data_IF_987650974079
#
_entry.id   IF_987650974079
#
_cell.length_a   1.000
_cell.length_b   1.000
_cell.length_c   1.000
_cell.angle_alpha   90.00
_cell.angle_beta   90.00
_cell.angle_gamma   90.00
#
_symmetry.space_group_name_H-M   'P 1'
#
loop_
_entity.id
_entity.type
_entity.pdbx_description
1 polymer ?
#
# COMPACT_ATOMS: atom_id res chain seq x y z
N UNK A 1 7.51 13.38 -13.08
CA UNK A 1 8.30 12.64 -13.37
C UNK A 1 6.76 11.30 -13.15
N UNK A 2 7.12 10.00 -13.65
CA UNK A 2 6.13 9.41 -14.07
C UNK A 2 6.33 7.79 -12.93
N UNK A 3 5.28 7.66 -12.58
CA UNK A 3 5.30 6.66 -12.18
C UNK A 3 4.32 5.56 -11.63
N UNK A 4 4.30 3.86 -11.14
CA UNK A 4 3.18 2.70 -11.28
C UNK A 4 2.63 2.65 -10.14
N UNK A 5 0.77 2.53 -10.34
CA UNK A 5 0.45 2.00 -9.17
C UNK A 5 -0.50 1.02 -10.04
N UNK A 6 -0.50 0.02 -8.49
CA UNK A 6 -1.00 -0.83 -9.16
C UNK A 6 -2.32 -1.42 -8.17
N UNK A 7 -3.59 -1.28 -8.61
CA UNK A 7 -4.68 -1.48 -7.89
C UNK A 7 -5.85 -2.51 -8.28
N UNK A 8 -6.48 -3.27 -7.73
CA UNK A 8 -7.67 -4.64 -7.65
C UNK A 8 -8.69 -3.91 -8.70
N UNK A 9 -9.14 -2.76 -8.67
CA UNK A 9 -10.30 -2.42 -8.92
C UNK A 9 -9.62 -1.09 -9.79
N UNK A 10 -10.66 -1.00 -11.46
CA UNK A 10 -10.52 -0.33 -11.90
C UNK A 10 -11.68 0.93 -11.29
N UNK A 11 -11.02 2.30 -11.48
CA UNK A 11 -11.14 3.92 -11.71
C UNK A 11 -10.69 4.88 -11.75
N UNK A 12 -11.31 5.82 -12.30
CA UNK A 12 -11.65 7.32 -13.43
C UNK A 12 -10.42 7.79 -12.75
N UNK A 13 -10.81 8.08 -11.49
CA UNK A 13 -10.03 9.66 -11.00
C UNK A 13 -9.83 8.60 -9.32
N UNK A 14 -7.71 9.22 -8.72
CA UNK A 14 -7.70 8.75 -7.73
C UNK A 14 -8.79 9.78 -6.09
N UNK A 15 -9.21 8.96 -5.73
CA UNK A 15 -9.92 9.67 -4.52
C UNK A 15 -9.54 8.97 -3.27
N UNK A 16 -9.16 9.42 -2.12
CA UNK A 16 -8.91 9.15 -1.18
C UNK A 16 -9.90 8.47 0.10
N UNK A 17 -11.07 7.93 -0.64
CA UNK A 17 -11.93 6.86 0.36
C UNK A 17 -12.06 5.34 -0.08
N UNK A 18 -11.03 4.97 -0.91
CA UNK A 18 -10.85 3.45 -1.38
C UNK A 18 -9.35 2.74 -1.57
N UNK A 19 -8.99 2.62 -0.97
CA UNK A 19 -7.60 1.51 -0.74
C UNK A 19 -7.52 0.87 -1.74
N UNK A 20 -7.37 0.77 -3.05
CA UNK A 20 -7.80 -0.36 -4.19
C UNK A 20 -6.49 -0.79 -4.16
N UNK A 21 -5.33 -0.85 -3.56
CA UNK A 21 -4.43 -1.31 -3.50
C UNK A 21 -4.02 -2.23 -2.50
N UNK A 22 -3.58 -3.63 -3.06
CA UNK A 22 -2.83 -4.92 -2.04
C UNK A 22 -1.47 -4.38 -1.33
N UNK A 23 -1.72 -3.34 -0.49
CA UNK A 23 -0.72 -2.85 0.01
C UNK A 23 -0.42 -3.41 1.34
N UNK A 24 1.00 -3.48 1.97
CA UNK A 24 1.03 -4.21 2.90
C UNK A 24 0.29 -3.55 4.45
N UNK A 25 -0.43 -3.96 5.42
CA UNK A 25 -1.21 -3.35 6.04
C UNK A 25 -0.85 -1.92 7.07
N UNK A 26 0.48 -2.92 7.58
CA UNK A 26 0.88 -1.22 8.68
C UNK A 26 0.80 -0.31 8.27
N UNK A 27 1.28 -0.04 6.44
CA UNK A 27 1.73 1.49 5.56
C UNK A 27 0.71 2.14 4.78
N UNK A 28 -0.33 0.93 4.37
CA UNK A 28 -0.90 1.20 3.85
C UNK A 28 -2.13 2.52 4.04
N UNK A 29 -2.32 3.08 5.01
CA UNK A 29 -2.88 3.85 5.66
C UNK A 29 -2.32 5.26 5.28
N UNK A 30 -1.14 5.49 5.11
CA UNK A 30 -0.05 6.67 5.15
C UNK A 30 -0.66 7.41 3.94
N UNK A 31 -0.67 6.87 2.63
CA UNK A 31 -0.85 7.41 1.23
C UNK A 31 -0.90 6.45 0.17
N UNK A 32 -1.01 6.94 -0.97
CA UNK A 32 -1.24 6.13 -1.79
C UNK A 32 0.65 5.60 -3.07
N UNK A 33 0.56 4.54 -2.94
CA UNK A 33 1.90 3.95 -3.11
C UNK A 33 2.28 3.75 -4.30
N UNK A 34 3.04 4.28 -5.27
CA UNK A 34 3.88 3.75 -6.27
C UNK A 34 5.33 3.27 -6.70
N UNK A 35 5.23 2.93 -7.97
CA UNK A 35 6.66 2.50 -8.01
C UNK A 35 7.21 2.93 -9.18
N UNK A 36 8.30 2.61 -9.55
CA UNK A 36 9.38 3.32 -10.65
C UNK A 36 9.34 2.39 -11.86
N UNK A 37 8.72 0.98 -11.32
CA UNK A 37 8.97 -0.16 -12.31
C UNK A 37 7.22 -0.68 -12.29
N UNK A 38 6.90 -0.92 -13.26
CA UNK A 38 5.90 -1.34 -14.08
C UNK A 38 5.63 -2.86 -13.09
N UNK A 39 6.52 -3.52 -13.43
CA UNK A 39 6.79 -5.05 -12.85
C UNK A 39 6.25 -5.09 -11.44
N UNK A 40 7.28 -4.08 -10.75
CA UNK A 40 6.99 -3.94 -9.38
C UNK A 40 5.36 -3.38 -8.83
N UNK A 41 4.66 -2.73 -9.80
CA UNK A 41 3.31 -2.37 -9.56
C UNK A 41 2.65 -3.33 -9.23
N UNK A 42 2.77 -5.15 -10.12
CA UNK A 42 1.64 -5.38 -10.23
C UNK A 42 1.24 -6.38 -9.40
N UNK A 43 2.29 -6.95 -8.18
CA UNK A 43 1.54 -7.78 -7.20
C UNK A 43 0.30 -6.82 -6.28
N UNK A 44 0.92 -5.37 -6.20
CA UNK A 44 -0.20 -4.39 -5.97
C UNK A 44 -1.65 -4.19 -6.47
N UNK A 45 -1.69 -4.93 -7.48
CA UNK A 45 -3.01 -5.48 -8.67
C UNK A 45 -3.67 -6.52 -8.25
N UNK A 46 -2.73 -7.64 -7.56
CA UNK A 46 -3.54 -9.10 -7.48
C UNK A 46 -3.80 -9.30 -6.07
N UNK A 47 -4.84 -10.31 -5.83
CA UNK A 47 -5.34 -10.24 -4.39
C UNK A 47 -6.57 -10.92 -4.47
N UNK A 48 -7.06 -11.39 -3.45
CA UNK A 48 -8.97 -11.65 -3.43
C UNK A 48 -9.57 -10.64 -2.94
N UNK A 49 -10.89 -11.00 -3.39
CA UNK A 49 -12.01 -10.55 -2.81
C UNK A 49 -12.96 -11.47 -1.77
N UNK A 50 -13.89 -10.85 -0.70
CA UNK A 50 -14.67 -12.07 -0.78
C UNK A 50 -15.90 -11.63 -0.87
N UNK A 51 -16.63 -12.31 -1.64
CA UNK A 51 -18.50 -12.82 -2.32
C UNK A 51 -19.03 -13.47 -1.15
N UNK A 52 -20.29 -13.15 -1.21
CA UNK A 52 -20.65 -13.37 -0.36
C UNK A 52 -22.34 -14.58 -0.93
N UNK A 53 -21.75 -15.56 -1.46
CA UNK A 53 -22.88 -16.73 -2.34
C UNK A 53 -23.95 -17.74 -1.58
N UNK A 54 -24.86 -17.95 -2.15
CA UNK A 54 -25.56 -19.18 -2.05
C UNK A 54 -24.96 -19.88 -1.73
N UNK A 55 -24.47 -21.12 -0.71
CA UNK A 55 -24.16 -22.13 -0.59
C UNK A 55 -24.99 -23.72 -1.62
N UNK A 56 -23.85 -24.35 -2.25
CA UNK A 56 -24.34 -25.45 -3.00
C UNK A 56 -25.13 -26.79 -1.93
N UNK A 57 -24.38 -26.77 -0.67
CA UNK A 57 -24.09 -27.74 0.20
C UNK A 57 -24.40 -27.67 1.69
N UNK A 58 -25.08 -26.47 1.90
CA UNK A 58 -25.52 -25.96 2.96
C UNK A 58 -26.55 -25.24 3.26
N UNK A 59 -27.81 -25.68 3.68
CA UNK A 59 -29.03 -25.14 3.55
C UNK A 59 -29.28 -24.74 5.07
N UNK A 60 -30.51 -23.75 5.21
CA UNK A 60 -31.06 -23.39 6.71
C UNK A 60 -32.08 -25.03 7.07
N UNK A 61 -32.58 -24.50 8.19
CA UNK A 61 -33.62 -26.00 8.93
C UNK A 61 -34.68 -25.37 7.85
N UNK A 62 -35.42 -24.47 7.38
CA UNK A 62 -36.61 -23.61 6.21
C UNK A 62 -36.01 -24.22 4.76
N UNK A 63 -34.92 -25.13 4.45
CA UNK A 63 -34.27 -25.54 3.27
C UNK A 63 -33.73 -24.57 2.03
N UNK A 64 -34.12 -23.28 2.86
CA UNK A 64 -32.72 -21.88 1.97
C UNK A 64 -31.67 -22.50 1.75
N UNK A 65 -31.19 -22.02 0.82
CA UNK A 65 -29.53 -22.40 1.05
C UNK A 65 -28.76 -20.75 1.90
N UNK A 66 -27.77 -21.72 2.61
CA UNK A 66 -27.16 -20.52 3.23
C UNK A 66 -25.86 -19.64 2.91
N UNK A 67 -26.02 -18.70 3.06
CA UNK A 67 -24.95 -17.34 2.22
C UNK A 67 -23.88 -17.96 3.16
N UNK A 68 -23.00 -17.63 2.54
CA UNK A 68 -21.22 -18.18 3.10
C UNK A 68 -20.18 -17.50 1.81
N UNK A 69 -18.96 -16.90 2.60
CA UNK A 69 -17.94 -15.76 2.57
C UNK A 69 -17.36 -17.15 0.90
N UNK A 70 -17.15 -16.70 0.05
CA UNK A 70 -16.13 -17.45 -0.68
C UNK A 70 -15.05 -16.17 -1.52
N UNK A 71 -13.74 -16.75 -1.13
CA UNK A 71 -12.23 -15.92 -1.60
C UNK A 71 -12.68 -15.98 -3.38
N UNK A 72 -12.31 -15.51 -3.80
CA UNK A 72 -11.98 -15.28 -5.55
C UNK A 72 -11.06 -14.60 -5.65
N UNK A 73 -9.82 -14.88 -6.66
CA UNK A 73 -8.68 -14.04 -7.30
C UNK A 73 -9.43 -12.83 -7.96
N UNK A 74 -8.45 -11.65 -7.60
CA UNK A 74 -8.69 -10.63 -8.56
C UNK A 74 -7.60 -10.22 -9.11
N UNK A 75 -7.86 -9.96 -10.76
CA UNK A 75 -6.81 -9.68 -11.74
C UNK A 75 -7.28 -8.22 -11.69
N UNK A 76 -6.53 -6.83 -11.26
CA UNK A 76 -6.82 -5.77 -11.43
C UNK A 76 -5.43 -4.68 -12.32
N UNK A 77 -5.54 -3.53 -12.20
CA UNK A 77 -4.96 -2.88 -13.13
C UNK A 77 -3.57 -2.21 -13.10
N UNK A 78 -2.45 -1.70 -13.68
CA UNK A 78 -1.64 -0.83 -13.64
C UNK A 78 -2.04 0.52 -14.12
N UNK A 79 -1.97 1.68 -13.37
CA UNK A 79 -1.92 2.85 -13.57
C UNK A 79 -0.44 3.50 -13.98
N UNK A 80 -0.29 4.24 -14.91
CA UNK A 80 0.74 4.94 -15.54
C UNK A 80 0.50 6.45 -15.06
N UNK A 81 1.21 6.61 -14.18
CA UNK A 81 0.69 8.32 -13.38
C UNK A 81 1.74 9.51 -13.90
N UNK A 82 1.61 10.51 -14.27
CA UNK A 82 1.96 11.37 -14.35
C UNK A 82 2.04 12.60 -12.71
N UNK A 83 3.10 12.58 -12.23
CA UNK A 83 3.40 13.55 -11.01
C UNK A 83 4.34 14.72 -11.31
N UNK A 84 3.75 16.22 -11.07
CA UNK A 84 4.42 17.12 -11.62
C UNK A 84 5.09 17.58 -10.03
N UNK A 85 6.26 17.85 -10.09
CA UNK A 85 7.21 18.18 -9.05
C UNK A 85 7.33 17.81 -7.97
N UNK A 86 7.02 16.70 -7.39
CA UNK A 86 6.43 16.97 -6.06
C UNK A 86 7.90 16.98 -4.62
N UNK A 87 7.66 17.76 -3.88
CA UNK A 87 8.73 18.10 -2.87
C UNK A 87 8.32 16.67 -2.06
N UNK A 88 9.59 15.84 -2.17
CA UNK A 88 9.49 14.37 -1.39
C UNK A 88 10.71 14.83 -0.46
N UNK A 89 10.45 14.30 0.69
CA UNK A 89 11.42 13.56 1.52
C UNK A 89 12.12 12.46 0.71
N UNK A 90 13.65 12.71 0.79
CA UNK A 90 13.84 11.41 0.52
C UNK A 90 14.70 10.46 1.56
N UNK A 91 14.64 9.03 1.43
CA UNK A 91 15.01 7.77 2.26
C UNK A 91 16.14 7.56 1.37
N UNK A 92 17.37 7.37 1.92
CA UNK A 92 19.01 7.28 0.42
C UNK A 92 19.33 6.91 1.63
N UNK A 93 20.51 5.91 1.50
CA UNK A 93 21.73 5.89 2.39
C UNK A 93 22.19 4.64 1.75
N UNK A 94 23.65 4.94 1.62
CA UNK A 94 24.78 4.08 1.30
C UNK A 94 25.53 2.78 1.95
N UNK A 95 25.42 2.62 3.22
CA UNK A 95 25.48 2.11 4.66
C UNK A 95 24.50 1.23 4.80
N UNK A 96 22.99 1.72 4.64
CA UNK A 96 21.97 0.86 5.59
C UNK A 96 20.45 1.53 4.64
N UNK A 97 19.61 0.09 4.69
CA UNK A 97 18.73 0.22 3.65
C UNK A 97 17.43 1.09 3.93
N UNK A 98 17.00 2.01 2.64
CA UNK A 98 16.53 3.24 2.83
C UNK A 98 15.28 2.87 3.41
N UNK A 99 14.72 1.31 3.17
CA UNK A 99 13.45 0.83 4.20
C UNK A 99 13.68 1.51 5.57
N UNK A 100 15.15 0.65 5.94
CA UNK A 100 15.03 0.98 7.37
C UNK A 100 15.10 1.95 7.88
N UNK A 101 15.29 3.28 7.22
CA UNK A 101 15.48 4.64 7.88
C UNK A 101 14.30 5.27 7.26
N UNK A 102 13.47 4.69 6.41
CA UNK A 102 11.97 5.08 6.75
C UNK A 102 11.21 4.47 7.67
N UNK A 103 11.56 3.29 8.55
CA UNK A 103 10.96 2.18 9.27
C UNK A 103 11.41 2.81 10.60
N UNK A 104 12.38 3.54 10.98
CA UNK A 104 13.05 4.03 11.92
C UNK A 104 12.34 5.44 12.38
N UNK A 105 12.57 5.89 11.40
CA UNK A 105 11.41 7.39 11.18
C UNK A 105 10.08 7.25 11.81
N UNK A 106 9.03 6.74 11.33
CA UNK A 106 7.88 6.00 11.38
C UNK A 106 7.79 5.62 12.64
N UNK A 107 8.42 4.69 13.52
CA UNK A 107 8.79 3.91 14.65
C UNK A 107 8.60 4.77 15.63
N UNK A 108 8.89 6.10 15.59
CA UNK A 108 8.63 7.56 16.32
C UNK A 108 7.04 7.47 17.14
N UNK A 109 6.21 7.16 16.00
CA UNK A 109 4.56 7.29 16.03
C UNK A 109 4.03 6.57 16.25
N UNK A 110 4.70 4.99 16.37
CA UNK A 110 4.15 3.60 16.90
C UNK A 110 4.33 3.38 18.42
N UNK A 111 2.93 2.72 18.70
CA UNK A 111 2.98 2.12 19.95
C UNK A 111 2.69 0.50 19.79
N UNK A 112 4.09 0.11 19.82
CA UNK A 112 4.22 -1.84 20.10
C UNK A 112 3.85 -2.43 21.27
N UNK A 113 3.04 -3.40 21.12
CA UNK A 113 2.73 -4.26 22.68
C UNK A 113 4.03 -5.60 22.31
N UNK A 114 4.53 -5.65 23.48
CA UNK A 114 5.14 -7.03 24.01
C UNK A 114 5.17 -7.61 25.39
N UNK A 115 4.76 -8.70 25.58
CA UNK A 115 4.68 -9.13 26.99
C UNK A 115 6.38 -9.39 27.38
N UNK A 116 7.14 -9.21 26.39
CA UNK A 116 8.79 -10.02 26.91
C UNK A 116 9.91 -8.57 27.48
N UNK A 117 9.67 -7.50 26.11
CA UNK A 117 10.86 -6.40 25.85
C UNK A 117 9.79 -4.73 26.05
N UNK A 118 10.62 -4.43 26.48
CA UNK A 118 10.45 -2.92 26.82
C UNK A 118 10.71 -1.79 25.48
N UNK A 119 11.42 -1.34 24.91
CA UNK A 119 11.70 -0.97 23.92
C UNK A 119 11.64 -2.24 22.43
N UNK A 120 10.28 -1.99 21.93
CA UNK A 120 10.26 -2.54 20.61
C UNK A 120 10.24 -1.65 19.50
N UNK A 121 11.01 -2.24 18.32
CA UNK A 121 10.86 -1.69 17.05
C UNK A 121 10.05 -2.11 16.16
N UNK A 122 10.04 -2.21 14.84
CA UNK A 122 9.03 -2.73 13.74
C UNK A 122 9.99 -3.65 13.44
N UNK A 123 11.52 -4.15 13.47
CA UNK A 123 12.13 -5.56 13.51
C UNK A 123 11.90 -6.29 14.59
N UNK A 124 11.14 -5.96 15.44
CA UNK A 124 10.63 -7.06 16.73
C UNK A 124 9.44 -7.96 16.58
N UNK A 125 9.12 -7.61 15.23
CA UNK A 125 7.78 -8.25 14.49
C UNK A 125 6.59 -8.04 15.76
N UNK A 126 6.16 -6.64 16.37
CA UNK A 126 5.56 -7.28 18.13
C UNK A 126 4.31 -6.50 17.23
N UNK A 127 3.16 -6.63 18.33
CA UNK A 127 1.62 -5.96 17.48
C UNK A 127 1.91 -4.50 18.03
N UNK A 128 1.40 -4.04 16.40
CA UNK A 128 1.31 -2.45 16.48
C UNK A 128 -0.23 -2.29 16.78
N UNK A 129 -0.29 -1.25 18.12
CA UNK A 129 -1.65 -0.52 18.63
C UNK A 129 -2.33 0.13 17.68
N UNK A 130 -1.54 0.75 17.33
CA UNK A 130 -2.02 2.73 17.42
C UNK A 130 -1.52 2.74 15.62
N UNK A 131 -1.61 1.79 14.36
CA UNK A 131 -1.64 1.98 13.22
C UNK A 131 -1.69 3.26 12.49
N UNK A 132 -3.61 3.46 12.81
CA UNK A 132 -4.24 4.41 11.62
C UNK A 132 -3.64 5.70 12.27
N UNK A 133 -3.39 5.97 13.56
CA UNK A 133 -2.86 7.46 14.25
C UNK A 133 -1.47 7.56 14.18
N UNK A 134 -0.39 6.07 14.07
CA UNK A 134 1.07 6.44 13.99
C UNK A 134 1.00 7.21 12.74
N UNK A 135 0.84 6.66 11.71
CA UNK A 135 0.29 6.46 10.58
C UNK A 135 0.47 7.98 10.10
N UNK A 136 -1.13 8.67 10.78
CA UNK A 136 -1.58 9.76 10.56
C UNK A 136 -0.53 10.87 11.18
N UNK A 137 -0.21 10.85 12.29
CA UNK A 137 0.88 11.50 12.68
C UNK A 137 2.22 11.83 11.79
N UNK A 138 2.47 10.54 11.15
CA UNK A 138 3.53 10.52 10.58
C UNK A 138 3.83 11.38 9.57
N UNK A 139 2.73 11.14 8.71
CA UNK A 139 2.11 11.98 7.62
C UNK A 139 2.17 13.16 7.91
N UNK A 140 1.37 13.61 8.98
CA UNK A 140 1.38 15.25 9.54
C UNK A 140 2.61 15.50 9.80
N UNK A 141 3.52 14.70 10.31
CA UNK A 141 4.51 15.23 10.43
C UNK A 141 5.41 15.61 9.27
N UNK A 142 5.22 14.94 8.53
CA UNK A 142 6.21 14.73 7.08
C UNK A 142 5.61 16.58 6.50
N UNK A 143 4.10 16.64 6.51
CA UNK A 143 3.33 17.44 5.75
C UNK A 143 3.62 18.87 6.23
N UNK A 144 4.18 18.90 7.89
CA UNK A 144 4.28 20.17 8.89
C UNK A 144 5.64 20.84 8.18
N UNK A 145 6.26 19.79 7.63
CA UNK A 145 7.76 19.86 6.77
C UNK A 145 7.86 20.69 5.49
N UNK A 146 6.42 20.68 4.68
CA UNK A 146 6.27 20.92 3.75
C UNK A 146 6.19 20.28 2.55
N UNK A 147 6.71 18.63 3.09
CA UNK A 147 6.70 17.44 1.77
C UNK A 147 5.35 16.98 1.79
N UNK A 148 5.26 16.65 0.45
CA UNK A 148 4.10 16.12 -0.14
C UNK A 148 3.66 14.68 0.04
N UNK A 149 4.97 13.92 0.22
CA UNK A 149 5.11 12.68 0.03
C UNK A 149 6.51 11.79 0.54
N UNK A 150 7.11 11.28 0.35
CA UNK A 150 8.31 10.56 0.74
C UNK A 150 8.66 9.50 -1.07
N UNK A 151 10.06 9.48 -0.98
CA UNK A 151 10.60 8.51 -2.01
C UNK A 151 11.48 7.24 -1.17
N UNK A 152 11.50 6.36 -0.80
CA UNK A 152 12.23 4.96 -0.63
C UNK A 152 12.61 4.77 -1.72
N UNK A 153 14.36 4.95 -1.97
CA UNK A 153 15.42 4.70 -3.26
C UNK A 153 15.62 3.36 -2.89
N UNK A 154 15.77 2.40 -3.72
CA UNK A 154 16.18 1.33 -4.22
C UNK A 154 15.95 0.47 -2.76
N UNK A 155 14.27 0.09 -2.72
CA UNK A 155 13.80 -0.94 -1.55
C UNK A 155 13.73 -2.02 -2.58
N UNK A 156 14.63 -2.92 -1.75
CA UNK A 156 13.87 -4.11 -1.97
C UNK A 156 13.12 -5.02 -1.36
N UNK A 157 11.75 -4.84 -2.32
CA UNK A 157 10.65 -5.59 -2.11
C UNK A 157 10.46 -6.77 -3.27
N UNK A 158 9.53 -7.67 -2.55
CA UNK A 158 9.03 -9.00 -3.50
C UNK A 158 10.07 -9.35 -4.59
N UNK A 159 11.16 -9.69 -4.44
CA UNK A 159 12.16 -10.26 -5.55
C UNK A 159 13.07 -8.73 -6.38
N UNK A 160 12.85 -7.45 -5.88
CA UNK A 160 13.04 -6.49 -6.64
C UNK A 160 14.31 -5.81 -6.17
N UNK A 161 14.38 -4.96 -6.89
CA UNK A 161 15.05 -3.44 -6.29
C UNK A 161 13.95 -2.59 -7.12
N UNK A 162 13.33 -1.64 -6.66
CA UNK A 162 12.31 -0.79 -6.61
C UNK A 162 12.49 0.95 -5.91
N UNK A 163 12.49 2.04 -6.91
CA UNK A 163 11.80 3.18 -6.07
C UNK A 163 10.47 3.36 -5.59
N UNK A 164 10.46 3.15 -4.21
CA UNK A 164 8.71 3.34 -3.84
C UNK A 164 8.38 4.76 -3.20
N UNK A 165 7.58 5.19 -3.97
CA UNK A 165 6.96 6.29 -3.60
C UNK A 165 5.66 6.47 -2.64
N UNK A 166 5.35 7.35 -1.98
CA UNK A 166 3.92 7.65 -1.03
C UNK A 166 3.76 8.39 -1.13
N UNK A 167 2.69 9.06 -1.77
CA UNK A 167 2.27 10.44 -2.01
C UNK A 167 0.65 10.62 -1.35
N UNK A 168 0.88 12.00 -0.06
CA UNK A 168 -0.30 12.64 0.69
C UNK A 168 -1.54 12.56 0.28
N UNK A 169 -1.38 13.70 -0.65
CA UNK A 169 -2.62 14.00 -1.75
C UNK A 169 -2.63 13.56 -3.13
N UNK A 170 -3.50 13.17 -4.10
CA UNK A 170 -4.48 13.03 -5.34
C UNK A 170 -3.59 14.30 -6.42
N UNK A 171 -4.29 15.55 -5.49
CA UNK A 171 -4.25 16.50 -6.43
C UNK A 171 -3.43 16.75 -7.71
N UNK A 172 -2.30 16.33 -7.17
CA UNK A 172 -0.85 16.30 -8.14
C UNK A 172 -0.96 15.16 -9.03
N UNK A 173 -1.80 14.38 -9.18
CA UNK A 173 -1.60 13.12 -10.04
C UNK A 173 -2.64 12.83 -11.06
N UNK A 174 -1.85 12.93 -12.37
CA UNK A 174 -2.54 12.53 -13.58
C UNK A 174 -2.46 11.15 -14.01
N UNK A 175 -3.54 10.40 -14.10
CA UNK A 175 -3.23 9.27 -15.09
C UNK A 175 -3.56 9.25 -16.09
N UNK A 176 -2.10 9.01 -17.21
CA UNK A 176 -1.45 8.63 -18.08
C UNK A 176 -2.25 7.52 -19.07
N UNK A 177 -2.45 6.49 -18.33
CA UNK A 177 -2.93 5.23 -18.84
C UNK A 177 -3.11 4.05 -17.91
N UNK A 178 -3.68 3.35 -18.35
CA UNK A 178 -4.67 2.47 -17.81
C UNK A 178 -4.27 0.42 -18.07
N UNK A 179 -3.74 -0.19 -17.88
CA UNK A 179 -3.25 -1.13 -18.17
C UNK A 179 -3.45 -2.35 -17.31
N UNK A 180 -4.78 -2.70 -17.77
CA UNK A 180 -4.84 -4.60 -17.69
C UNK A 180 -3.88 -5.42 -16.91
N UNK A 181 -3.14 -5.80 -16.17
CA UNK A 181 -2.14 -6.89 -15.65
C UNK A 181 -2.27 -8.06 -16.30
N UNK A 182 -3.43 -8.67 -16.58
CA UNK A 182 -3.87 -9.89 -17.69
C UNK A 182 -3.05 -9.67 -19.28
N UNK A 183 -2.71 -8.45 -19.68
CA UNK A 183 -2.01 -8.16 -20.74
C UNK A 183 -0.52 -8.02 -20.68
N UNK A 184 -0.21 -8.04 -19.66
CA UNK A 184 1.70 -8.15 -18.96
C UNK A 184 1.92 -9.20 -19.07
N UNK A 185 3.05 -9.58 -19.69
CA UNK A 185 4.13 -10.81 -19.70
C UNK A 185 4.69 -10.32 -18.17
N UNK A 186 4.55 -11.21 -17.06
CA UNK A 186 4.78 -11.54 -15.70
C UNK A 186 5.19 -13.03 -15.08
#
# INVERSE_FOLDING_TARGET
MIAYFGAMEKFENFNKETLIQNAQDDIKTIGFWFTSDIKTAIPYAIGTETVYEKSETEFWEDGEPKVVPIERPVIGFIYKVYIDEPNLKIYQSNSVDAYELFMTDRDKYCDYFSTKKRNLTWKDEAILLNKDEANAKFRNNLINHGYEGFLIRNCKLQNGVTDLYCFFSVDALHISDVIPVETLDY
#
